data_IF_541043292565
#
_entry.id   IF_541043292565
#
_cell.length_a   1.000
_cell.length_b   1.000
_cell.length_c   1.000
_cell.angle_alpha   90.00
_cell.angle_beta   90.00
_cell.angle_gamma   90.00
#
_symmetry.space_group_name_H-M   'P 1'
#
loop_
_entity.id
_entity.type
_entity.pdbx_description
1 polymer ?
#
# COMPACT_ATOMS: atom_id res chain seq x y z
N UNK A 1 14.04 13.73 -13.10
CA UNK A 1 14.12 12.60 -13.39
C UNK A 1 13.23 11.87 -12.59
N UNK A 2 11.58 11.61 -13.45
CA UNK A 2 10.71 10.93 -12.02
C UNK A 2 10.80 9.41 -12.25
N UNK A 3 11.32 9.08 -11.22
CA UNK A 3 11.17 7.89 -10.64
C UNK A 3 9.97 7.11 -11.37
N UNK A 4 9.98 6.15 -12.11
CA UNK A 4 8.11 5.93 -13.01
C UNK A 4 8.15 4.90 -11.79
N UNK A 5 7.09 4.68 -11.10
CA UNK A 5 6.62 3.89 -9.63
C UNK A 5 6.01 3.27 -10.86
N UNK A 6 6.24 1.76 -11.41
CA UNK A 6 5.48 1.17 -12.03
C UNK A 6 4.65 -0.07 -10.88
N UNK A 7 3.21 0.31 -10.81
CA UNK A 7 2.83 -0.48 -9.73
C UNK A 7 2.28 -1.91 -10.20
N UNK A 8 2.74 -2.65 -9.67
CA UNK A 8 2.31 -4.26 -10.49
C UNK A 8 1.23 -5.23 -9.87
N UNK A 9 1.24 -4.73 -8.31
CA UNK A 9 -0.40 -5.32 -7.87
C UNK A 9 -0.60 -4.45 -6.20
N UNK A 10 -1.45 -4.41 -6.35
CA UNK A 10 -1.95 -4.20 -4.54
C UNK A 10 -3.43 -4.87 -4.43
N UNK A 11 -3.60 -5.15 -2.76
CA UNK A 11 -4.51 -5.66 -2.39
C UNK A 11 -4.70 -4.99 -1.24
N UNK A 12 -5.78 -4.23 -0.65
CA UNK A 12 -6.25 -3.89 0.47
C UNK A 12 -8.04 -4.08 1.88
N UNK A 13 -7.95 -4.40 2.54
CA UNK A 13 -8.73 -4.53 3.53
C UNK A 13 -8.97 -3.45 4.48
N UNK A 14 -10.17 -2.52 4.85
CA UNK A 14 -10.64 -1.32 5.18
C UNK A 14 -11.99 -2.19 5.82
N UNK A 15 -11.71 -1.93 7.30
CA UNK A 15 -12.88 -2.62 8.17
C UNK A 15 -13.10 -0.87 8.53
N UNK A 16 -14.52 -0.91 8.99
CA UNK A 16 -14.86 0.23 9.67
C UNK A 16 -16.03 -0.31 10.72
N UNK A 17 -15.16 0.21 12.15
CA UNK A 17 -15.80 -0.54 13.27
C UNK A 17 -16.26 0.64 14.49
N UNK A 18 -17.71 1.03 14.04
CA UNK A 18 -18.27 2.34 15.23
C UNK A 18 -17.53 3.27 15.58
N UNK A 19 -16.78 3.52 14.42
CA UNK A 19 -15.86 5.17 14.51
C UNK A 19 -14.82 4.79 14.52
N UNK A 20 -14.07 3.84 14.61
CA UNK A 20 -12.87 3.60 14.51
C UNK A 20 -12.52 2.84 13.00
N UNK A 21 -11.65 3.26 12.32
CA UNK A 21 -10.97 2.85 11.00
C UNK A 21 -9.84 1.83 10.92
N UNK A 22 -9.77 0.76 10.57
CA UNK A 22 -8.34 0.05 10.26
C UNK A 22 -8.65 -0.10 9.23
N UNK A 23 -7.63 0.09 8.64
CA UNK A 23 -6.73 -0.13 7.20
C UNK A 23 -5.58 -1.31 6.76
N UNK A 24 -5.53 -2.18 5.97
CA UNK A 24 -4.59 -2.62 5.94
C UNK A 24 -4.09 -3.29 4.66
N UNK A 25 -2.92 -2.24 3.73
CA UNK A 25 -2.93 -2.59 2.46
C UNK A 25 -1.36 -2.96 2.19
N UNK A 26 -1.51 -4.18 1.21
CA UNK A 26 -0.18 -4.29 0.88
C UNK A 26 -0.11 -4.32 -0.85
N UNK A 27 1.41 -3.85 -1.30
CA UNK A 27 1.50 -3.30 -2.76
C UNK A 27 2.89 -3.63 -3.02
N UNK A 28 2.59 -4.77 -4.19
CA UNK A 28 4.16 -4.24 -4.80
C UNK A 28 4.44 -3.67 -5.53
N UNK A 29 5.26 -2.97 -5.98
CA UNK A 29 5.87 -2.20 -6.70
C UNK A 29 7.35 -2.38 -7.48
N UNK A 30 6.99 -2.09 -8.70
CA UNK A 30 8.55 -2.45 -9.46
C UNK A 30 9.34 -0.99 -9.92
N UNK A 31 10.15 -1.01 -9.21
CA UNK A 31 11.11 -0.13 -9.19
C UNK A 31 12.35 -0.54 -10.38
N UNK A 32 12.64 0.86 -11.15
CA UNK A 32 13.68 0.73 -12.28
C UNK A 32 15.32 0.19 -12.00
N UNK A 33 15.29 0.99 -10.80
CA UNK A 33 16.51 1.14 -10.13
C UNK A 33 16.62 0.18 -8.68
N UNK A 34 15.34 -0.10 -8.27
CA UNK A 34 15.32 -1.00 -6.64
C UNK A 34 14.66 -2.49 -7.14
N UNK A 35 13.96 -2.52 -8.35
CA UNK A 35 13.73 -3.97 -8.40
C UNK A 35 12.11 -3.77 -7.67
N UNK A 36 11.54 -4.99 -7.15
CA UNK A 36 10.28 -5.46 -6.98
C UNK A 36 10.38 -5.22 -5.37
N UNK A 37 10.00 -4.23 -4.97
CA UNK A 37 9.55 -3.46 -3.38
C UNK A 37 8.14 -4.07 -3.05
N UNK A 38 8.12 -4.28 -2.03
CA UNK A 38 7.15 -5.06 -0.78
C UNK A 38 6.83 -3.55 -0.17
N UNK A 39 5.62 -3.20 -0.18
CA UNK A 39 4.93 -2.10 0.62
C UNK A 39 3.54 -2.92 1.58
N UNK A 40 3.96 -2.81 2.76
CA UNK A 40 2.92 -2.89 3.93
C UNK A 40 2.54 -1.57 4.67
N UNK A 41 1.20 -0.90 4.64
CA UNK A 41 0.83 0.31 5.24
C UNK A 41 -0.46 -0.48 6.31
N UNK A 42 -0.47 0.29 7.19
CA UNK A 42 -1.25 0.11 8.09
C UNK A 42 -2.01 1.43 8.53
N UNK A 43 -3.32 1.99 8.59
CA UNK A 43 -4.31 3.13 8.76
C UNK A 43 -4.84 2.75 9.97
N UNK A 44 -4.74 4.00 11.01
CA UNK A 44 -5.71 3.55 12.48
C UNK A 44 -6.14 4.88 12.19
N UNK A 45 -7.96 5.47 11.96
CA UNK A 45 -8.54 6.18 12.33
C UNK A 45 -9.16 6.31 13.51
N UNK A 46 -9.16 7.14 13.91
CA UNK A 46 -9.78 7.62 15.20
C UNK A 46 -11.09 8.80 15.07
#
# INVERSE_FOLDING_TARGET
NYDVENWTFGAGVKLNLGGQGVGVDYALVDYKDLGKVSRISIELGF
#
